data_IF_407213797353
#
_entry.id   IF_407213797353
#
_cell.length_a   1.000
_cell.length_b   1.000
_cell.length_c   1.000
_cell.angle_alpha   90.00
_cell.angle_beta   90.00
_cell.angle_gamma   90.00
#
_symmetry.space_group_name_H-M   'P 1'
#
loop_
_entity.id
_entity.type
_entity.pdbx_description
1 polymer ?
#
# COMPACT_ATOMS: atom_id res chain seq x y z
N UNK A 1 -24.96 -52.45 9.02
CA UNK A 1 -25.18 -51.37 9.57
C UNK A 1 -24.48 -50.08 9.24
N UNK A 2 -24.36 -49.78 8.22
CA UNK A 2 -23.72 -48.64 7.44
C UNK A 2 -24.77 -47.91 6.78
N UNK A 3 -25.85 -47.27 7.14
CA UNK A 3 -27.09 -47.02 6.04
C UNK A 3 -28.09 -46.11 6.46
N UNK A 4 -27.96 -45.54 7.88
CA UNK A 4 -28.71 -44.55 8.58
C UNK A 4 -28.06 -43.23 8.94
N UNK A 5 -27.10 -42.26 7.62
CA UNK A 5 -26.93 -41.27 8.13
C UNK A 5 -28.02 -40.31 8.00
N UNK A 6 -28.23 -39.67 9.14
CA UNK A 6 -29.89 -39.07 9.35
C UNK A 6 -29.54 -37.73 8.70
N UNK A 7 -30.55 -37.40 7.79
CA UNK A 7 -30.33 -35.83 7.14
C UNK A 7 -29.79 -34.74 8.13
N UNK A 8 -30.41 -35.17 9.06
CA UNK A 8 -29.72 -33.79 10.51
C UNK A 8 -27.96 -33.97 10.78
N UNK A 9 -27.35 -35.20 10.33
CA UNK A 9 -26.21 -35.61 10.73
C UNK A 9 -25.36 -34.51 9.21
N UNK A 10 -25.89 -34.84 7.58
CA UNK A 10 -25.43 -34.19 6.81
C UNK A 10 -25.74 -32.49 6.71
N UNK A 11 -26.52 -32.54 7.26
CA UNK A 11 -26.37 -31.31 7.59
C UNK A 11 -25.89 -30.05 8.42
N UNK A 12 -25.60 -31.08 9.51
CA UNK A 12 -24.50 -30.49 10.66
C UNK A 12 -23.26 -30.79 9.93
N UNK A 13 -23.02 -31.54 9.38
CA UNK A 13 -21.63 -31.76 8.67
C UNK A 13 -21.26 -30.47 7.76
N UNK A 14 -22.44 -30.24 6.48
CA UNK A 14 -22.02 -29.00 6.08
C UNK A 14 -22.57 -27.68 6.42
N UNK A 15 -22.83 -27.39 7.69
CA UNK A 15 -22.99 -26.46 8.42
C UNK A 15 -21.56 -26.16 8.87
N UNK A 16 -20.57 -27.23 9.50
CA UNK A 16 -19.20 -27.46 10.00
C UNK A 16 -18.29 -26.98 9.04
N UNK A 17 -18.11 -27.61 7.78
CA UNK A 17 -17.76 -27.45 6.76
C UNK A 17 -17.37 -25.91 6.17
N UNK A 18 -18.91 -25.27 6.22
CA UNK A 18 -18.90 -24.26 5.76
C UNK A 18 -18.77 -23.38 6.86
N UNK A 19 -18.93 -23.68 8.16
CA UNK A 19 -17.91 -22.03 9.26
C UNK A 19 -16.48 -22.91 8.92
N UNK A 20 -16.12 -23.88 8.89
CA UNK A 20 -14.63 -24.27 8.77
C UNK A 20 -14.10 -23.22 7.50
N UNK A 21 -15.03 -23.71 6.83
CA UNK A 21 -14.28 -22.92 5.33
C UNK A 21 -14.27 -21.33 5.52
N UNK A 22 -15.12 -20.70 6.32
CA UNK A 22 -15.39 -19.36 6.51
C UNK A 22 -14.64 -18.79 7.35
N UNK A 23 -13.96 -19.83 8.57
CA UNK A 23 -12.99 -19.46 9.11
C UNK A 23 -11.20 -19.77 8.71
N UNK A 24 -10.84 -20.80 7.93
CA UNK A 24 -9.50 -21.05 7.87
C UNK A 24 -9.35 -20.28 6.24
N UNK A 25 -10.11 -20.33 5.06
CA UNK A 25 -9.87 -19.65 3.97
C UNK A 25 -9.24 -18.33 3.81
N UNK A 26 -10.08 -17.06 4.78
CA UNK A 26 -9.40 -15.74 5.15
C UNK A 26 -8.03 -15.97 5.89
N UNK A 27 -7.37 -16.59 6.84
CA UNK A 27 -6.59 -16.91 7.50
C UNK A 27 -5.52 -17.39 6.55
N UNK A 28 -5.56 -18.25 5.52
CA UNK A 28 -4.85 -19.22 4.32
C UNK A 28 -4.44 -17.66 3.46
N UNK A 29 -5.46 -17.26 2.86
CA UNK A 29 -5.61 -16.64 2.10
C UNK A 29 -4.47 -15.18 2.32
N UNK A 30 -4.65 -14.54 3.59
CA UNK A 30 -3.71 -13.89 4.06
C UNK A 30 -2.88 -14.07 4.69
N UNK A 31 -2.30 -15.53 5.10
CA UNK A 31 -0.68 -15.83 5.48
C UNK A 31 -0.05 -15.84 4.12
N UNK A 32 -1.08 -16.53 2.92
CA UNK A 32 0.07 -16.27 1.75
C UNK A 32 0.16 -15.26 1.30
N UNK A 33 -0.93 -14.03 0.98
CA UNK A 33 -0.51 -13.06 0.65
C UNK A 33 0.48 -12.03 1.48
N UNK A 34 0.35 -12.48 2.46
CA UNK A 34 1.36 -11.35 3.38
C UNK A 34 2.78 -11.87 4.14
N UNK A 35 2.41 -13.38 3.70
CA UNK A 35 3.65 -13.95 4.48
C UNK A 35 4.63 -14.53 3.22
N UNK A 36 3.98 -15.21 2.49
CA UNK A 36 4.54 -16.11 1.20
C UNK A 36 4.90 -15.77 0.13
N UNK A 37 3.65 -14.72 -0.51
CA UNK A 37 3.68 -14.60 -1.74
C UNK A 37 4.61 -13.41 -2.53
N UNK A 38 5.80 -13.02 -1.40
CA UNK A 38 6.81 -11.86 -1.33
C UNK A 38 6.00 -10.54 -2.23
N UNK A 39 4.75 -10.18 -2.26
CA UNK A 39 4.33 -9.20 -2.68
C UNK A 39 4.67 -7.83 -1.70
N UNK A 40 4.26 -7.91 -0.30
CA UNK A 40 5.12 -6.96 0.12
C UNK A 40 6.19 -6.75 1.24
N UNK A 41 6.93 -7.63 0.17
CA UNK A 41 8.53 -7.62 0.50
C UNK A 41 9.12 -6.81 -1.02
N UNK A 42 8.20 -6.32 -2.08
CA UNK A 42 8.56 -5.32 -3.05
C UNK A 42 9.41 -6.08 -4.00
N UNK A 43 10.21 -7.23 -3.93
CA UNK A 43 11.18 -7.69 -4.80
C UNK A 43 10.36 -7.48 -6.30
N UNK A 44 9.32 -7.47 -6.74
CA UNK A 44 9.11 -7.56 -8.07
C UNK A 44 9.41 -5.84 -8.04
N UNK A 45 9.52 -5.54 -7.36
CA UNK A 45 10.11 -3.57 -7.73
C UNK A 45 11.54 -3.67 -8.23
N UNK A 46 12.38 -5.06 -8.23
CA UNK A 46 13.90 -4.96 -9.08
C UNK A 46 13.27 -5.48 -10.04
N UNK A 47 12.83 -5.76 -10.65
CA UNK A 47 12.52 -6.33 -11.78
C UNK A 47 11.98 -5.14 -12.48
N UNK A 48 11.18 -4.20 -12.38
CA UNK A 48 11.28 -2.50 -13.04
C UNK A 48 12.68 -1.72 -13.48
N UNK A 49 13.84 -2.50 -12.99
CA UNK A 49 15.47 -1.94 -13.48
C UNK A 49 15.22 -0.37 -12.83
N UNK A 50 15.04 0.05 -11.95
CA UNK A 50 14.62 1.12 -11.63
C UNK A 50 15.75 2.00 -11.39
N UNK A 51 16.63 1.31 -10.84
CA UNK A 51 18.04 1.52 -10.43
C UNK A 51 19.39 1.82 -11.66
N UNK A 52 18.84 1.68 -12.61
CA UNK A 52 19.47 1.27 -13.85
C UNK A 52 20.71 2.20 -13.91
N UNK A 53 20.59 3.50 -12.96
CA UNK A 53 21.76 4.81 -13.28
C UNK A 53 22.34 4.94 -11.20
N UNK A 54 23.58 5.46 -11.27
CA UNK A 54 23.61 6.20 -10.09
C UNK A 54 22.98 7.49 -9.66
N UNK A 55 22.82 7.96 -8.64
CA UNK A 55 21.68 9.20 -7.88
C UNK A 55 20.71 9.02 -8.49
N UNK A 56 19.85 7.77 -8.33
CA UNK A 56 18.24 8.63 -8.28
C UNK A 56 17.61 8.99 -7.33
N UNK A 57 16.79 9.82 -7.73
CA UNK A 57 15.78 10.43 -6.62
C UNK A 57 14.74 9.70 -6.58
N UNK A 58 14.10 9.22 -5.50
CA UNK A 58 13.15 8.86 -5.12
C UNK A 58 12.23 9.08 -3.96
N UNK A 59 10.56 9.70 -4.56
CA UNK A 59 10.22 10.22 -3.50
C UNK A 59 9.29 8.89 -3.11
N UNK A 60 8.43 8.77 -1.90
CA UNK A 60 7.92 7.84 -1.18
C UNK A 60 6.74 8.79 -0.56
N UNK A 61 4.99 8.49 -0.70
CA UNK A 61 3.93 9.17 -0.11
C UNK A 61 3.30 8.01 0.85
N UNK A 62 3.32 8.37 1.53
CA UNK A 62 1.93 7.56 3.07
C UNK A 62 0.62 8.19 3.32
N UNK A 63 -0.40 7.99 3.72
CA UNK A 63 -1.23 9.18 4.53
C UNK A 63 -1.06 8.52 5.60
N UNK A 64 -0.22 8.44 6.67
CA UNK A 64 0.05 8.73 7.98
C UNK A 64 1.00 7.31 8.61
N UNK A 65 0.51 6.39 7.52
CA UNK A 65 0.89 4.75 8.11
C UNK A 65 2.32 4.75 7.30
N UNK A 66 3.27 4.17 6.99
CA UNK A 66 4.48 4.43 6.38
C UNK A 66 5.09 2.55 7.17
N UNK A 67 4.76 1.69 6.27
CA UNK A 67 5.07 0.68 6.24
C UNK A 67 5.87 -0.06 5.18
N UNK A 68 6.34 1.40 4.14
CA UNK A 68 6.89 1.04 2.93
C UNK A 68 8.51 1.62 2.96
N UNK A 69 8.58 2.68 3.27
CA UNK A 69 10.15 3.65 3.20
C UNK A 69 10.98 3.00 3.91
N UNK A 70 10.73 2.08 4.81
CA UNK A 70 12.22 1.50 4.81
C UNK A 70 12.89 0.50 4.17
N UNK A 71 11.58 -0.44 3.46
CA UNK A 71 11.65 -1.08 2.51
C UNK A 71 12.17 -0.55 1.40
N UNK A 72 11.90 0.14 1.08
CA UNK A 72 12.28 0.99 -0.42
C UNK A 72 13.52 1.84 -0.48
N UNK A 73 14.39 1.87 1.09
CA UNK A 73 15.34 2.18 1.07
C UNK A 73 16.56 1.21 0.78
N UNK A 74 16.11 -0.46 2.13
CA UNK A 74 16.84 -1.58 1.49
C UNK A 74 17.07 -1.57 0.25
N UNK A 75 15.58 -1.71 -0.48
CA UNK A 75 15.72 -2.10 -2.09
C UNK A 75 16.73 -1.55 -2.85
N UNK A 76 16.76 -0.09 -2.72
CA UNK A 76 17.08 1.07 -3.42
C UNK A 76 18.53 1.97 -2.59
N UNK A 77 19.64 1.57 -2.37
CA UNK A 77 20.15 2.13 -1.49
C UNK A 77 21.14 2.81 -1.90
N UNK A 78 21.18 2.94 -3.28
CA UNK A 78 22.01 4.10 -4.13
C UNK A 78 21.14 4.93 -4.39
N UNK A 79 20.03 5.27 -4.08
CA UNK A 79 18.86 6.12 -4.23
C UNK A 79 19.02 7.12 -3.13
N UNK A 80 18.50 8.09 -3.63
CA UNK A 80 17.96 9.64 -2.43
C UNK A 80 16.71 9.40 -2.17
N UNK A 81 16.08 9.06 -1.16
CA UNK A 81 14.30 8.55 -1.07
C UNK A 81 13.91 9.96 0.11
N UNK A 82 12.91 10.48 -0.50
CA UNK A 82 12.10 12.06 -0.04
C UNK A 82 11.25 11.18 0.57
N UNK A 83 10.56 11.27 1.68
CA UNK A 83 9.01 10.46 2.23
C UNK A 83 8.42 12.39 2.67
N UNK A 84 7.31 11.74 2.18
CA UNK A 84 5.89 12.06 2.32
C UNK A 84 4.87 12.20 3.38
N UNK A 85 3.98 12.49 3.82
CA UNK A 85 2.96 12.11 4.64
C UNK A 85 2.07 13.16 4.48
N UNK A 86 0.95 12.64 3.67
CA UNK A 86 -0.49 13.85 3.51
C UNK A 86 -1.65 13.74 4.56
N UNK A 87 -1.36 13.00 5.98
CA UNK A 87 -2.36 12.68 6.70
C UNK A 87 -3.11 13.68 6.94
N UNK A 88 -4.25 13.46 7.09
CA UNK A 88 -4.91 14.89 8.10
C UNK A 88 -5.95 14.51 8.76
N UNK A 89 -5.76 14.41 10.20
CA UNK A 89 -6.65 13.93 10.98
C UNK A 89 -8.15 14.88 11.21
N UNK A 90 -8.18 15.55 10.67
CA UNK A 90 -9.77 16.19 10.00
C UNK A 90 -10.62 15.19 8.96
N UNK A 91 -9.44 14.53 8.10
CA UNK A 91 -10.03 14.29 7.17
C UNK A 91 -9.78 12.36 7.22
N UNK A 92 -8.90 11.64 7.73
CA UNK A 92 -8.67 10.45 7.94
C UNK A 92 -9.33 10.11 9.53
N UNK A 93 -10.64 9.81 9.77
CA UNK A 93 -11.06 9.37 11.48
C UNK A 93 -10.96 8.60 11.40
N UNK A 94 -10.50 7.22 10.79
CA UNK A 94 -10.73 5.99 10.79
C UNK A 94 -9.76 5.20 11.91
N UNK A 95 -10.90 4.82 13.10
CA UNK A 95 -9.55 4.18 14.26
C UNK A 95 -8.65 3.11 13.58
N UNK A 96 -8.52 3.10 13.00
CA UNK A 96 -7.75 1.62 12.23
C UNK A 96 -5.99 2.80 11.78
N UNK A 97 -6.13 3.96 11.02
CA UNK A 97 -5.00 4.74 11.19
C UNK A 97 -4.68 5.19 12.20
N UNK A 98 -5.53 5.70 13.09
CA UNK A 98 -5.52 6.53 14.14
C UNK A 98 -4.45 5.57 15.41
N UNK A 99 -4.80 4.21 15.28
CA UNK A 99 -4.05 3.29 16.10
C UNK A 99 -2.77 2.97 15.58
N UNK A 100 -2.95 3.07 14.38
CA UNK A 100 -1.39 2.30 13.42
C UNK A 100 -0.41 2.97 13.90
N UNK A 101 -0.94 4.91 13.47
CA UNK A 101 0.00 5.74 13.43
C UNK A 101 0.64 6.03 15.12
N UNK A 102 0.30 5.68 16.12
CA UNK A 102 0.64 5.16 17.63
C UNK A 102 1.50 4.20 17.40
N UNK A 103 1.96 3.21 16.92
CA UNK A 103 2.80 2.59 17.04
C UNK A 103 3.76 1.82 15.24
N UNK A 104 3.52 2.44 14.52
CA UNK A 104 4.29 2.41 13.37
C UNK A 104 5.61 3.76 14.25
N UNK A 105 6.54 3.29 13.46
CA UNK A 105 7.95 3.57 13.33
C UNK A 105 7.69 4.97 12.08
N UNK A 106 7.99 6.25 12.33
CA UNK A 106 8.15 7.10 11.30
C UNK A 106 9.68 6.81 10.75
N UNK A 107 9.59 7.44 9.41
CA UNK A 107 10.99 7.48 8.71
C UNK A 107 11.55 8.57 9.14
N UNK A 108 12.84 8.66 9.01
CA UNK A 108 13.72 10.01 9.32
C UNK A 108 13.37 10.98 8.17
N UNK A 109 13.10 12.22 8.63
CA UNK A 109 12.67 13.53 7.92
C UNK A 109 11.53 12.97 6.99
N UNK A 110 10.48 12.77 7.54
CA UNK A 110 9.11 12.56 6.60
C UNK A 110 8.46 13.51 7.21
N UNK A 111 8.33 14.43 5.60
CA UNK A 111 7.74 16.02 5.87
C UNK A 111 6.42 15.89 5.52
N UNK A 112 5.74 16.32 6.20
CA UNK A 112 3.92 16.42 6.09
C UNK A 112 3.59 17.10 4.92
N UNK A 113 2.67 17.20 4.50
CA UNK A 113 2.18 18.19 2.99
C UNK A 113 1.11 18.01 2.60
N UNK A 114 0.71 18.63 1.76
CA UNK A 114 -0.89 18.60 1.49
C UNK A 114 -0.61 18.22 -0.27
N UNK A 115 -1.95 17.25 -0.31
CA UNK A 115 -1.95 16.88 -1.88
C UNK A 115 -2.67 17.41 -2.92
N UNK A 116 -2.71 19.12 -2.90
CA UNK A 116 -2.57 20.13 -3.51
C UNK A 116 -1.04 20.59 -3.94
N UNK A 117 -0.01 19.83 -3.40
CA UNK A 117 1.01 20.37 -3.84
C UNK A 117 2.21 19.82 -3.02
N UNK A 118 3.11 18.90 -3.76
CA UNK A 118 3.63 18.44 -3.58
C UNK A 118 5.18 19.29 -3.15
N UNK A 119 5.86 19.67 -2.05
CA UNK A 119 7.44 20.95 -2.14
C UNK A 119 8.85 20.30 -2.94
N UNK A 120 8.40 20.45 -4.23
CA UNK A 120 9.59 19.39 -5.12
C UNK A 120 9.20 20.25 -6.64
N UNK A 121 10.60 20.75 -6.76
CA UNK A 121 11.11 21.08 -8.34
C UNK A 121 10.16 20.44 -9.23
N UNK A 122 10.01 20.75 -10.57
CA UNK A 122 9.27 20.22 -11.41
C UNK A 122 10.73 19.32 -12.02
N UNK A 123 9.98 18.05 -12.50
CA UNK A 123 11.13 17.09 -13.33
C UNK A 123 12.28 17.17 -12.59
N UNK A 124 12.03 17.01 -11.05
CA UNK A 124 13.22 16.61 -10.06
C UNK A 124 13.15 15.27 -9.65
N UNK A 125 12.15 14.34 -9.81
CA UNK A 125 11.97 13.11 -9.66
C UNK A 125 12.24 11.94 -10.21
N UNK A 126 13.10 10.94 -9.96
CA UNK A 126 13.14 9.81 -10.79
C UNK A 126 11.90 8.73 -10.75
N UNK A 127 11.76 8.35 -9.80
CA UNK A 127 10.24 7.63 -9.32
C UNK A 127 9.83 8.09 -8.59
N UNK A 128 8.54 7.83 -8.34
CA UNK A 128 7.54 8.33 -7.24
C UNK A 128 6.90 6.71 -7.19
N UNK A 129 7.61 6.81 -5.61
CA UNK A 129 5.89 5.88 -5.24
C UNK A 129 4.58 6.33 -4.60
N UNK A 130 3.83 5.39 -4.62
CA UNK A 130 2.14 5.96 -3.68
C UNK A 130 1.77 4.39 -3.57
N UNK A 131 1.76 3.58 -2.38
CA UNK A 131 2.11 2.26 -2.59
C UNK A 131 0.85 2.36 -0.97
N UNK A 132 -0.06 1.83 -1.49
CA UNK A 132 -1.17 1.51 -0.31
C UNK A 132 -2.03 2.77 0.30
N UNK A 133 -1.88 3.45 -0.75
CA UNK A 133 -2.02 5.29 0.25
C UNK A 133 -2.78 5.91 -0.89
N UNK A 134 -3.48 5.72 -1.97
CA UNK A 134 -4.45 6.32 -2.75
C UNK A 134 -5.38 6.17 -2.66
N UNK A 135 -6.03 5.11 -1.94
CA UNK A 135 -7.58 5.27 -1.29
C UNK A 135 -8.02 6.28 -0.66
N UNK A 136 -6.94 6.55 0.66
CA UNK A 136 -7.33 7.77 1.64
C UNK A 136 -7.91 8.91 0.84
N UNK A 137 -7.57 9.65 -0.09
CA UNK A 137 -8.05 10.21 -0.88
C UNK A 137 -9.23 10.41 -1.61
N UNK A 138 -10.46 10.69 -0.63
CA UNK A 138 -11.88 10.04 -0.75
C UNK A 138 -12.19 10.91 -2.32
N UNK A 139 -11.92 12.26 -2.03
CA UNK A 139 -12.62 13.16 -3.27
C UNK A 139 -11.54 13.22 -4.68
N UNK A 140 -12.94 12.90 -6.33
CA UNK A 140 -12.26 12.27 -7.60
C UNK A 140 -11.22 14.05 -7.80
N UNK A 141 -11.44 15.05 -7.31
CA UNK A 141 -10.75 16.01 -7.88
C UNK A 141 -9.52 16.21 -7.01
N UNK A 142 -9.41 15.95 -5.46
CA UNK A 142 -8.20 15.72 -4.95
C UNK A 142 -7.19 14.53 -5.46
N UNK A 143 -7.48 13.41 -6.16
CA UNK A 143 -6.93 12.42 -6.76
C UNK A 143 -6.51 13.03 -7.79
N UNK A 144 -7.44 13.55 -8.67
CA UNK A 144 -6.75 14.20 -10.38
C UNK A 144 -5.57 15.54 -9.78
N UNK A 145 -6.02 16.26 -8.73
CA UNK A 145 -4.62 17.48 -8.30
C UNK A 145 -3.77 16.96 -7.86
N UNK A 146 -3.43 15.96 -7.12
CA UNK A 146 -2.65 15.31 -6.58
C UNK A 146 -1.58 14.58 -8.20
N UNK A 147 -2.28 13.94 -9.02
CA UNK A 147 -2.57 13.26 -9.96
C UNK A 147 -1.03 14.35 -10.87
N UNK A 148 -1.47 15.54 -11.19
CA UNK A 148 -1.06 16.68 -11.66
C UNK A 148 0.31 16.91 -10.96
N UNK A 149 0.30 16.81 -9.46
CA UNK A 149 1.71 17.35 -8.78
C UNK A 149 2.64 15.97 -9.03
N UNK A 150 2.11 14.93 -9.09
CA UNK A 150 2.83 13.65 -9.15
C UNK A 150 3.89 13.91 -10.57
N UNK A 151 2.71 14.27 -11.62
CA UNK A 151 3.03 14.46 -13.01
C UNK A 151 4.18 15.79 -13.01
N UNK A 152 3.89 16.88 -12.39
CA UNK A 152 4.82 17.90 -12.51
C UNK A 152 6.16 17.96 -11.89
N UNK A 153 6.40 16.83 -10.68
CA UNK A 153 7.67 16.67 -10.54
C UNK A 153 8.49 15.34 -10.79
N UNK A 154 7.92 14.58 -11.50
CA UNK A 154 8.37 13.31 -12.09
C UNK A 154 9.43 13.84 -13.24
N UNK A 155 10.32 13.95 -13.81
CA UNK A 155 11.38 13.58 -14.88
C UNK A 155 10.26 13.11 -16.02
N UNK A 156 10.68 13.76 -17.15
CA UNK A 156 10.83 12.97 -18.56
C UNK A 156 11.39 11.76 -18.56
N UNK A 157 10.59 10.85 -18.92
CA UNK A 157 11.05 9.37 -18.77
C UNK A 157 11.16 9.02 -17.51
N UNK A 158 10.56 10.02 -16.05
CA UNK A 158 10.76 8.89 -14.90
C UNK A 158 8.94 8.54 -14.45
N UNK A 159 9.29 7.41 -13.25
CA UNK A 159 7.85 6.44 -13.34
C UNK A 159 7.37 7.10 -12.26
N UNK A 160 5.44 7.03 -12.42
CA UNK A 160 4.93 6.85 -10.97
C UNK A 160 4.40 5.58 -10.75
N UNK A 161 4.80 4.82 -9.36
CA UNK A 161 4.61 3.53 -9.38
C UNK A 161 3.44 3.59 -8.42
N UNK A 162 2.10 3.24 -8.69
CA UNK A 162 1.23 2.80 -7.55
C UNK A 162 0.47 1.44 -7.59
N UNK A 163 0.67 1.51 -6.47
CA UNK A 163 -0.05 0.10 -5.58
C UNK A 163 -1.69 0.24 -4.93
N UNK A 164 -2.45 -0.75 -4.83
CA UNK A 164 -3.45 -0.50 -4.06
C UNK A 164 -4.30 -1.60 -4.19
N UNK A 165 -4.99 -1.84 -3.16
CA UNK A 165 -5.97 -2.98 -2.64
C UNK A 165 -6.96 -2.61 -4.13
N UNK A 166 -7.42 -3.69 -4.44
CA UNK A 166 -8.52 -3.67 -5.05
C UNK A 166 -9.66 -3.88 -4.11
N UNK A 167 -10.15 -3.00 -4.35
CA UNK A 167 -12.00 -2.72 -4.24
C UNK A 167 -12.92 -3.77 -4.86
N UNK A 168 -12.99 -4.66 -4.11
CA UNK A 168 -14.68 -5.36 -4.79
C UNK A 168 -15.27 -4.39 -5.15
N UNK A 169 -16.13 -4.44 -6.31
CA UNK A 169 -17.34 -3.41 -6.77
C UNK A 169 -18.47 -4.29 -5.62
N UNK A 170 -19.46 -3.14 -5.03
CA UNK A 170 -20.50 -3.42 -4.84
C UNK A 170 -21.22 -3.97 -5.38
#
# INVERSE_FOLDING_TARGET
SFWFIQWSDILFLMVLLAFGYGLFMPLIVSAYVYDLSGFYRFDWLRKLQLDNHSARVHVNIHAGFDETSFQLEELFPQATLTVFDFYNEKLHTEPAIVRARKVSLVYPNTQQINTSSIPLSDASVDTFFLLFAAHEMRAFEEKVTFLKECRRVVKSGGNVIMVEHLRDLP
#
